data_IF_450272451819
#
_entry.id   IF_450272451819
#
_cell.length_a   1.000
_cell.length_b   1.000
_cell.length_c   1.000
_cell.angle_alpha   90.00
_cell.angle_beta   90.00
_cell.angle_gamma   90.00
#
_symmetry.space_group_name_H-M   'P 1'
#
loop_
_entity.id
_entity.type
_entity.pdbx_description
1 polymer ?
#
# COMPACT_ATOMS: atom_id res chain seq x y z
N UNK A 1 -9.25 26.90 28.98
CA UNK A 1 -8.55 26.04 29.66
C UNK A 1 -7.46 25.46 28.71
N UNK A 2 -6.28 25.60 29.55
CA UNK A 2 -4.56 25.21 28.52
C UNK A 2 -5.09 23.32 28.43
N UNK A 3 -4.34 23.45 27.25
CA UNK A 3 -4.59 21.68 26.70
C UNK A 3 -3.05 21.22 27.13
N UNK A 4 -2.10 21.89 27.63
CA UNK A 4 -0.86 21.58 28.02
C UNK A 4 -0.72 22.05 29.26
N UNK A 5 -0.18 21.11 30.47
CA UNK A 5 0.91 21.56 31.55
C UNK A 5 2.11 21.31 31.37
N UNK A 6 2.78 22.18 32.35
CA UNK A 6 4.53 22.35 31.84
C UNK A 6 5.10 21.87 33.38
N UNK A 7 5.77 20.24 33.46
CA UNK A 7 6.19 19.60 34.37
C UNK A 7 7.01 20.66 34.93
N UNK A 8 6.93 20.62 36.96
CA UNK A 8 7.65 21.80 37.59
C UNK A 8 8.65 20.53 38.52
N UNK A 9 9.33 20.60 39.33
CA UNK A 9 10.38 20.14 40.58
C UNK A 9 9.31 19.06 40.92
N UNK A 10 9.35 18.01 41.22
CA UNK A 10 8.51 16.99 42.11
C UNK A 10 7.49 16.55 41.72
N UNK A 11 6.38 17.21 40.38
CA UNK A 11 5.62 16.46 40.11
C UNK A 11 5.64 15.42 39.49
N UNK A 12 4.06 14.53 39.38
CA UNK A 12 3.88 12.93 39.40
C UNK A 12 2.93 12.87 38.61
N UNK A 13 3.04 12.00 37.64
CA UNK A 13 1.88 11.86 36.60
C UNK A 13 0.51 11.61 37.68
N UNK A 14 0.20 11.00 38.52
CA UNK A 14 -0.37 11.01 39.27
C UNK A 14 -0.92 12.36 40.37
N UNK A 15 -0.14 12.81 40.45
CA UNK A 15 -0.52 13.98 40.98
C UNK A 15 -0.93 15.22 40.20
N UNK A 16 -0.80 15.39 38.47
CA UNK A 16 -1.31 15.92 37.69
C UNK A 16 -2.48 15.27 37.37
N UNK A 17 -3.18 13.91 37.35
CA UNK A 17 -4.12 13.57 36.91
C UNK A 17 -4.82 13.83 38.29
N UNK A 18 -4.56 13.67 39.51
CA UNK A 18 -5.64 13.99 40.59
C UNK A 18 -5.75 15.44 40.36
N UNK A 19 -5.10 16.23 39.94
CA UNK A 19 -4.94 18.02 40.30
C UNK A 19 -6.31 17.75 39.00
N UNK A 20 -5.85 17.42 37.80
CA UNK A 20 -6.65 17.90 36.24
C UNK A 20 -7.74 17.02 36.27
N UNK A 21 -8.40 16.33 37.10
CA UNK A 21 -9.26 15.26 37.36
C UNK A 21 -9.20 14.56 35.64
N UNK A 22 -8.28 13.95 35.24
CA UNK A 22 -7.91 13.51 34.21
C UNK A 22 -7.64 11.96 34.27
N UNK A 23 -8.20 10.74 34.12
CA UNK A 23 -7.61 9.52 34.24
C UNK A 23 -6.32 9.28 34.38
N UNK A 24 -5.48 8.76 34.96
CA UNK A 24 -3.94 8.05 35.01
C UNK A 24 -3.71 7.60 33.17
N UNK A 25 -4.22 6.94 32.81
CA UNK A 25 -4.52 5.98 32.01
C UNK A 25 -4.40 6.82 30.41
N UNK A 26 -5.72 7.95 30.16
CA UNK A 26 -6.19 8.10 29.23
C UNK A 26 -4.63 9.24 29.79
N UNK A 27 -4.00 10.00 30.53
CA UNK A 27 -3.07 11.16 30.59
C UNK A 27 -1.54 10.20 29.90
N UNK A 28 -1.53 8.85 30.50
CA UNK A 28 -0.49 8.44 29.73
C UNK A 28 -0.37 7.59 27.98
N UNK A 29 -1.66 7.59 28.29
CA UNK A 29 -2.48 7.40 26.52
C UNK A 29 -1.79 8.65 25.28
N UNK A 30 -2.61 9.67 26.04
CA UNK A 30 -2.21 10.93 24.83
C UNK A 30 -1.11 11.31 25.04
N UNK A 31 -0.09 11.15 26.33
CA UNK A 31 1.40 11.40 26.39
C UNK A 31 2.43 10.47 25.55
N UNK A 32 2.65 9.30 25.32
CA UNK A 32 2.78 8.16 25.50
C UNK A 32 4.03 7.50 25.95
N UNK A 33 3.14 7.92 27.34
CA UNK A 33 4.42 7.75 28.50
C UNK A 33 4.53 6.12 29.21
N UNK A 34 4.26 5.50 27.94
CA UNK A 34 4.30 4.15 28.53
C UNK A 34 5.30 3.05 29.37
N UNK A 35 5.23 2.43 30.56
CA UNK A 35 6.41 2.01 31.15
C UNK A 35 6.48 2.54 32.42
N UNK A 36 8.24 2.03 32.16
CA UNK A 36 9.26 3.13 32.47
C UNK A 36 9.51 4.66 32.56
N UNK A 37 8.64 5.21 31.56
CA UNK A 37 8.38 6.72 31.09
C UNK A 37 7.25 7.33 31.94
N UNK A 38 6.60 6.87 32.36
CA UNK A 38 5.25 7.32 33.51
C UNK A 38 6.33 7.94 34.75
N UNK A 39 7.31 7.34 35.33
CA UNK A 39 7.95 7.52 36.42
C UNK A 39 9.22 8.67 36.35
N UNK A 40 9.46 8.74 35.34
CA UNK A 40 10.46 10.05 34.59
C UNK A 40 10.04 11.19 33.77
N UNK A 41 9.26 12.18 34.53
CA UNK A 41 9.06 13.46 33.85
C UNK A 41 10.50 14.10 34.37
N UNK A 42 10.30 15.01 32.95
CA UNK A 42 11.44 16.18 33.25
C UNK A 42 11.27 17.14 33.50
N UNK A 43 11.90 17.39 33.82
CA UNK A 43 11.42 19.46 34.43
C UNK A 43 11.18 20.48 33.14
N UNK A 44 10.21 21.18 32.71
CA UNK A 44 10.01 21.64 31.61
C UNK A 44 9.39 20.81 30.48
N UNK A 45 9.24 19.71 30.93
CA UNK A 45 8.39 18.37 29.86
C UNK A 45 6.99 19.03 29.62
N UNK A 46 6.23 19.08 28.60
CA UNK A 46 5.10 19.47 28.64
C UNK A 46 4.25 18.34 28.66
N UNK A 47 3.15 18.18 28.80
CA UNK A 47 2.25 17.16 29.54
C UNK A 47 0.67 17.84 28.76
N UNK A 48 0.12 16.85 27.66
CA UNK A 48 -1.17 17.74 27.17
C UNK A 48 -1.68 16.89 27.59
N UNK A 49 -2.85 17.69 28.40
CA UNK A 49 -4.26 17.37 29.31
C UNK A 49 -4.95 16.66 28.48
N UNK A 50 -5.18 16.88 27.41
CA UNK A 50 -6.73 16.23 26.44
C UNK A 50 -5.97 15.91 25.13
N UNK A 51 -6.32 14.61 24.31
CA UNK A 51 -6.30 14.00 23.22
C UNK A 51 -6.28 15.30 22.23
N UNK A 52 -5.26 15.93 21.36
CA UNK A 52 -5.64 16.87 20.80
C UNK A 52 -6.08 16.14 19.21
N UNK A 53 -6.74 16.96 18.71
CA UNK A 53 -7.43 16.77 17.10
C UNK A 53 -6.60 16.34 16.49
N UNK A 54 -6.22 15.42 16.23
CA UNK A 54 -4.74 14.68 15.14
C UNK A 54 -5.71 14.67 13.54
N UNK A 55 -4.78 15.78 13.21
CA UNK A 55 -4.77 15.74 11.93
C UNK A 55 -4.78 14.68 11.02
N UNK A 56 -5.14 13.72 10.45
CA UNK A 56 -5.55 12.82 9.86
C UNK A 56 -5.33 13.21 8.16
N UNK A 57 -3.75 13.07 7.88
CA UNK A 57 -3.89 13.22 6.18
C UNK A 57 -4.47 12.40 5.89
N UNK A 58 -4.31 11.22 6.05
CA UNK A 58 -4.84 9.57 5.15
C UNK A 58 -6.00 8.67 5.80
N UNK A 59 -6.50 8.34 5.68
CA UNK A 59 -7.58 7.38 5.75
C UNK A 59 -7.67 5.90 5.38
N UNK A 60 -6.59 5.01 5.40
CA UNK A 60 -6.20 3.50 4.60
C UNK A 60 -7.44 2.96 5.16
N UNK A 61 -7.84 1.88 4.09
CA UNK A 61 -8.26 0.88 3.82
C UNK A 61 -7.26 -0.23 3.41
N UNK A 62 -7.35 -1.28 3.95
CA UNK A 62 -6.32 -2.45 3.44
C UNK A 62 -7.34 -3.51 2.61
N UNK A 63 -7.08 -3.99 1.60
CA UNK A 63 -7.75 -5.31 1.37
C UNK A 63 -6.84 -6.31 0.94
N UNK A 64 -6.50 -7.62 1.42
CA UNK A 64 -5.79 -8.79 1.51
C UNK A 64 -6.24 -10.01 0.17
N UNK A 65 -5.61 -10.04 -0.66
CA UNK A 65 -6.11 -11.02 -1.71
C UNK A 65 -5.01 -12.00 -1.82
N UNK A 66 -5.08 -13.13 -2.47
CA UNK A 66 -4.77 -14.06 -2.89
C UNK A 66 -4.49 -14.29 -4.34
N UNK A 67 -3.49 -15.14 -4.55
CA UNK A 67 -3.09 -15.44 -6.39
C UNK A 67 -4.36 -15.15 -6.97
N UNK A 68 -5.40 -16.05 -7.08
CA UNK A 68 -6.52 -15.91 -7.59
C UNK A 68 -7.49 -14.71 -7.59
N UNK A 69 -6.94 -13.57 -6.58
CA UNK A 69 -7.92 -12.56 -6.48
C UNK A 69 -9.03 -12.80 -5.32
N UNK A 70 -8.98 -14.03 -4.93
CA UNK A 70 -9.68 -13.90 -3.66
C UNK A 70 -9.52 -13.69 -2.17
N UNK A 71 -10.47 -13.00 -1.75
CA UNK A 71 -10.30 -12.55 -0.52
C UNK A 71 -9.09 -13.28 0.63
N UNK A 72 -8.64 -12.99 1.36
CA UNK A 72 -8.10 -13.35 2.40
C UNK A 72 -8.30 -13.20 4.12
N UNK A 73 -9.07 -13.83 4.32
CA UNK A 73 -9.53 -13.93 5.74
C UNK A 73 -8.25 -14.11 6.75
N UNK A 74 -8.75 -13.07 8.15
CA UNK A 74 -7.66 -13.27 9.19
C UNK A 74 -6.27 -13.46 8.63
N UNK A 75 -5.75 -12.64 7.54
CA UNK A 75 -4.47 -12.38 7.60
C UNK A 75 -3.90 -11.02 8.83
N UNK A 76 -2.58 -11.81 9.34
CA UNK A 76 -1.92 -11.18 10.14
C UNK A 76 -1.13 -10.24 9.56
N UNK A 77 -0.46 -8.72 9.61
CA UNK A 77 -0.21 -8.07 9.16
C UNK A 77 0.80 -7.20 10.57
N UNK A 78 1.73 -6.87 10.20
CA UNK A 78 2.43 -5.70 10.62
C UNK A 78 2.58 -4.83 9.75
N UNK A 79 2.23 -3.03 10.45
CA UNK A 79 2.26 -1.67 9.69
C UNK A 79 3.06 -1.41 10.37
N UNK A 80 3.80 -0.43 9.55
CA UNK A 80 4.95 0.72 10.37
C UNK A 80 4.28 1.69 9.34
N UNK A 81 4.21 2.89 9.99
CA UNK A 81 3.60 4.55 9.67
C UNK A 81 3.87 5.29 11.23
N UNK A 82 3.71 6.43 10.85
CA UNK A 82 4.00 7.42 11.90
C UNK A 82 4.86 7.02 12.83
N UNK A 83 6.09 6.36 12.73
CA UNK A 83 7.38 6.09 13.81
C UNK A 83 7.01 4.92 14.57
N UNK A 84 5.93 4.31 14.05
CA UNK A 84 4.86 3.32 14.92
C UNK A 84 4.84 2.30 14.01
N UNK A 85 4.62 0.71 15.20
CA UNK A 85 4.48 -0.69 14.57
C UNK A 85 3.24 -1.31 15.58
N UNK A 86 2.35 -1.15 14.17
CA UNK A 86 0.73 -2.20 14.52
C UNK A 86 0.76 -3.44 13.94
N UNK A 87 0.87 -4.49 14.57
CA UNK A 87 -0.23 -5.65 14.36
C UNK A 87 -1.40 -5.73 13.99
N UNK A 88 -1.98 -6.32 13.06
CA UNK A 88 -3.55 -6.02 12.60
C UNK A 88 -3.70 -7.29 11.90
N UNK A 89 -5.22 -7.77 11.80
CA UNK A 89 -5.71 -8.44 11.05
C UNK A 89 -6.78 -8.80 10.36
N UNK A 90 -7.19 -8.78 9.32
CA UNK A 90 -8.23 -8.87 8.31
C UNK A 90 -9.26 -9.57 8.67
N UNK A 91 -10.51 -9.00 8.48
CA UNK A 91 -11.90 -9.76 8.64
C UNK A 91 -12.07 -10.73 7.92
N UNK A 92 -13.41 -11.12 7.81
CA UNK A 92 -13.54 -12.54 7.34
C UNK A 92 -13.59 -11.88 5.65
N UNK A 93 -13.76 -10.72 5.14
CA UNK A 93 -13.66 -9.79 3.82
C UNK A 93 -12.44 -9.63 3.57
N UNK A 94 -11.58 -10.03 4.06
CA UNK A 94 -9.89 -10.09 4.01
C UNK A 94 -9.88 -8.20 3.99
N UNK A 95 -10.37 -7.55 4.53
CA UNK A 95 -9.97 -6.05 5.06
C UNK A 95 -9.87 -5.72 6.11
N UNK A 96 -8.91 -4.64 5.87
CA UNK A 96 -8.71 -4.19 7.49
C UNK A 96 -9.16 -2.35 7.12
N UNK A 97 -10.00 -1.74 8.12
CA UNK A 97 -10.51 -0.37 7.90
C UNK A 97 -9.95 0.10 8.90
N UNK A 98 -10.57 2.03 8.28
CA UNK A 98 -9.85 2.89 9.54
C UNK A 98 -8.76 2.55 9.88
N UNK A 99 -7.23 3.04 9.07
CA UNK A 99 -5.91 2.74 9.25
C UNK A 99 -6.21 4.57 9.50
N UNK A 100 -5.42 5.26 10.13
CA UNK A 100 -5.73 6.68 11.12
C UNK A 100 -4.33 7.16 10.46
N UNK A 101 -3.43 7.61 9.74
CA UNK A 101 -1.82 8.29 9.27
C UNK A 101 -2.12 9.72 9.37
N UNK A 102 -1.37 10.31 10.61
CA UNK A 102 -1.06 11.53 10.70
C UNK A 102 0.04 12.19 9.61
N UNK A 103 0.67 11.57 9.13
CA UNK A 103 1.90 11.86 8.64
C UNK A 103 2.57 11.42 6.92
N UNK A 104 1.80 11.61 5.83
CA UNK A 104 1.48 11.13 4.61
C UNK A 104 2.98 10.76 3.88
N UNK A 105 3.77 11.87 4.82
CA UNK A 105 4.97 11.82 3.60
C UNK A 105 6.06 10.81 4.22
N UNK A 106 5.67 10.31 5.74
CA UNK A 106 6.18 9.39 5.85
C UNK A 106 6.00 7.75 5.32
N UNK A 107 4.77 7.45 4.96
CA UNK A 107 4.18 6.54 3.82
C UNK A 107 3.98 5.94 5.19
N UNK A 108 4.04 4.34 4.42
CA UNK A 108 3.65 2.90 5.36
C UNK A 108 4.36 2.05 4.71
N UNK A 109 5.16 0.95 5.57
CA UNK A 109 5.73 -0.24 5.30
C UNK A 109 4.43 -1.59 5.72
N UNK A 110 4.13 -2.03 5.47
CA UNK A 110 3.48 -3.20 5.10
C UNK A 110 3.78 -5.03 5.53
N UNK A 111 4.08 -5.52 5.90
CA UNK A 111 4.33 -7.15 5.99
C UNK A 111 3.50 -7.98 6.56
N UNK A 112 3.28 -8.97 5.39
CA UNK A 112 2.18 -10.34 6.17
C UNK A 112 3.11 -11.06 6.68
N UNK A 113 2.33 -11.84 7.52
CA UNK A 113 2.69 -13.07 8.56
C UNK A 113 2.51 -14.08 7.77
N UNK A 114 3.89 -14.80 7.44
CA UNK A 114 4.05 -15.97 6.85
C UNK A 114 3.96 -17.52 6.99
N UNK A 115 3.21 -18.34 6.52
CA UNK A 115 3.51 -19.86 6.87
C UNK A 115 5.28 -20.32 7.12
N UNK A 116 6.27 -19.35 7.24
CA UNK A 116 7.62 -19.30 7.44
C UNK A 116 7.83 -18.98 8.95
N UNK A 117 6.59 -18.87 10.06
CA UNK A 117 6.57 -17.90 11.08
C UNK A 117 7.41 -16.63 11.20
N UNK A 118 7.60 -16.15 10.20
CA UNK A 118 7.98 -14.65 9.99
C UNK A 118 6.72 -13.45 9.12
N UNK A 119 7.41 -12.17 9.55
CA UNK A 119 6.44 -11.02 9.13
C UNK A 119 7.35 -10.66 7.25
N UNK A 120 6.92 -10.57 6.25
CA UNK A 120 7.43 -10.34 4.94
C UNK A 120 7.20 -9.32 5.04
N UNK A 121 7.87 -8.42 3.97
CA UNK A 121 7.67 -6.30 3.83
C UNK A 121 7.03 -7.00 2.26
N UNK A 122 5.26 -6.49 2.34
CA UNK A 122 4.45 -6.97 0.69
C UNK A 122 4.57 -5.66 0.53
N UNK A 123 4.75 -4.59 0.57
CA UNK A 123 4.38 -3.65 0.23
C UNK A 123 5.31 -1.92 1.45
N UNK A 124 6.15 -1.19 0.20
CA UNK A 124 6.31 -0.06 0.60
C UNK A 124 5.86 1.10 0.22
N UNK A 125 5.62 1.78 0.86
CA UNK A 125 4.58 3.37 0.17
C UNK A 125 5.45 4.42 0.69
N UNK A 126 6.43 4.77 0.26
CA UNK A 126 7.20 6.46 0.82
C UNK A 126 6.29 6.99 1.11
N UNK A 127 5.51 7.67 0.33
CA UNK A 127 4.14 8.50 0.64
C UNK A 127 3.30 8.28 0.20
N UNK A 128 2.18 8.79 0.80
CA UNK A 128 0.31 8.69 0.57
C UNK A 128 -0.61 9.04 0.09
N UNK A 129 -1.38 9.23 -0.42
CA UNK A 129 -2.20 9.99 -0.53
C UNK A 129 -3.40 10.45 0.44
N UNK A 130 -3.44 11.70 0.04
CA UNK A 130 -4.49 12.54 1.34
C UNK A 130 -6.00 11.82 1.60
N UNK A 131 -6.65 12.01 2.47
CA UNK A 131 -7.68 11.58 1.88
C UNK A 131 -8.08 10.60 2.69
N UNK A 132 -9.27 9.57 1.97
CA UNK A 132 -9.68 8.41 2.01
C UNK A 132 -9.21 6.91 0.66
N UNK A 133 -8.50 6.26 1.00
CA UNK A 133 -7.85 5.58 0.50
C UNK A 133 -7.93 4.07 0.74
N UNK A 134 -8.09 3.12 -0.69
CA UNK A 134 -8.03 1.72 -0.87
C UNK A 134 -6.76 1.35 -1.11
N UNK A 135 -6.04 0.27 -0.78
CA UNK A 135 -5.01 -0.44 -1.25
C UNK A 135 -5.22 -1.93 -1.01
N UNK A 136 -4.84 -2.55 -2.44
CA UNK A 136 -5.38 -4.40 -2.60
C UNK A 136 -4.27 -4.73 -2.67
N UNK A 137 -3.59 -5.55 -1.58
CA UNK A 137 -2.35 -6.24 -1.67
C UNK A 137 -2.47 -8.00 -2.19
N UNK A 138 -1.83 -8.06 -2.88
CA UNK A 138 -1.63 -9.89 -2.53
C UNK A 138 -0.39 -10.46 -2.70
N UNK A 139 0.07 -11.24 -2.27
CA UNK A 139 1.59 -11.18 -1.49
C UNK A 139 2.75 -12.44 -2.83
N UNK A 140 3.45 -11.98 -3.65
CA UNK A 140 4.33 -12.87 -4.13
C UNK A 140 4.81 -13.78 -3.30
N UNK A 141 5.05 -13.79 -2.42
CA UNK A 141 6.14 -14.67 -1.43
C UNK A 141 4.96 -16.29 -1.59
N UNK A 142 3.26 -15.96 -1.87
CA UNK A 142 2.86 -17.41 -1.74
C UNK A 142 3.15 -17.72 -2.84
N UNK A 143 3.96 -17.05 -3.92
CA UNK A 143 4.35 -17.95 -5.23
C UNK A 143 4.94 -19.03 -5.11
N UNK A 144 5.74 -19.01 -3.87
CA UNK A 144 7.39 -20.01 -3.52
C UNK A 144 6.79 -21.26 -2.97
N UNK A 145 5.67 -21.76 -2.37
CA UNK A 145 5.41 -22.27 -1.86
C UNK A 145 3.83 -23.47 -2.84
N UNK A 146 4.08 -22.77 -3.83
CA UNK A 146 2.85 -24.11 -4.52
C UNK A 146 3.86 -24.40 -5.43
N UNK A 147 3.65 -25.58 -5.85
CA UNK A 147 4.54 -26.51 -6.72
C UNK A 147 4.83 -26.05 -8.20
N UNK A 148 5.27 -24.90 -8.41
CA UNK A 148 5.85 -24.14 -9.66
C UNK A 148 6.61 -25.04 -10.62
N UNK A 149 5.68 -25.71 -11.82
CA UNK A 149 5.98 -26.84 -12.70
C UNK A 149 6.85 -25.48 -13.50
N UNK A 150 7.99 -25.71 -13.88
CA UNK A 150 8.70 -24.49 -14.72
C UNK A 150 7.75 -24.62 -16.44
N UNK A 151 6.78 -23.99 -16.66
CA UNK A 151 6.23 -24.01 -18.24
C UNK A 151 7.40 -23.77 -19.04
N UNK A 152 8.22 -24.44 -19.46
CA UNK A 152 9.06 -23.83 -20.59
C UNK A 152 8.43 -22.85 -21.79
N UNK A 153 8.90 -21.34 -21.46
CA UNK A 153 8.39 -20.33 -22.27
C UNK A 153 8.30 -21.06 -23.75
N UNK A 154 7.19 -20.81 -24.40
CA UNK A 154 7.47 -20.94 -25.76
C UNK A 154 8.88 -19.86 -26.55
N UNK A 155 9.55 -20.41 -27.13
CA UNK A 155 10.59 -19.51 -27.32
C UNK A 155 10.27 -17.82 -28.09
N UNK A 156 11.03 -17.17 -27.78
CA UNK A 156 10.30 -15.84 -28.83
C UNK A 156 11.12 -16.32 -30.24
N UNK A 157 9.79 -16.81 -31.13
CA UNK A 157 10.69 -17.13 -32.01
C UNK A 157 10.30 -15.53 -32.85
N UNK A 158 11.67 -15.40 -33.54
CA UNK A 158 11.96 -13.83 -34.18
C UNK A 158 11.23 -14.02 -35.15
N UNK A 159 10.43 -12.60 -35.35
CA UNK A 159 9.70 -12.31 -36.40
C UNK A 159 10.09 -12.70 -38.15
N UNK A 160 10.77 -12.51 -38.19
CA UNK A 160 11.52 -12.87 -39.60
C UNK A 160 11.14 -14.53 -39.76
N UNK A 161 11.47 -15.39 -38.98
CA UNK A 161 11.32 -16.49 -38.67
C UNK A 161 9.63 -17.09 -39.12
N UNK A 162 8.63 -16.26 -38.81
CA UNK A 162 7.35 -16.08 -38.51
C UNK A 162 6.89 -15.89 -40.15
N UNK A 163 7.47 -14.32 -40.59
CA UNK A 163 6.93 -14.28 -41.97
C UNK A 163 7.47 -14.82 -43.03
N UNK A 164 8.76 -15.41 -42.74
CA UNK A 164 9.33 -16.64 -43.85
C UNK A 164 8.21 -17.93 -44.02
N UNK A 165 7.66 -18.35 -43.05
CA UNK A 165 6.58 -19.74 -42.32
C UNK A 165 5.37 -18.98 -42.92
N UNK A 166 4.77 -17.59 -43.09
CA UNK A 166 3.95 -17.45 -43.14
C UNK A 166 3.76 -17.14 -45.28
N UNK A 167 4.65 -16.49 -45.61
CA UNK A 167 5.20 -16.60 -46.98
C UNK A 167 4.97 -17.75 -47.90
N UNK A 168 5.33 -18.85 -47.02
CA UNK A 168 5.56 -20.44 -47.65
C UNK A 168 4.06 -20.87 -47.55
N UNK A 169 3.37 -20.52 -46.65
CA UNK A 169 1.87 -21.27 -46.29
C UNK A 169 0.64 -21.05 -47.12
N UNK A 170 1.03 -19.76 -47.62
CA UNK A 170 0.12 -18.80 -48.72
C UNK A 170 0.19 -19.17 -49.72
N UNK A 171 1.27 -20.25 -50.74
CA UNK A 171 1.21 -20.46 -51.78
C UNK A 171 0.75 -21.89 -52.67
N UNK A 172 -0.21 -22.66 -51.28
CA UNK A 172 -0.50 -23.91 -51.42
C UNK A 172 -2.25 -24.02 -51.19
N UNK A 173 -3.18 -23.32 -50.99
CA UNK A 173 -4.73 -22.70 -50.67
C UNK A 173 -5.07 -21.88 -51.78
N UNK A 174 -5.38 -21.65 -52.44
CA UNK A 174 -6.43 -21.70 -53.83
C UNK A 174 -7.43 -23.07 -53.00
N UNK A 175 -8.84 -22.51 -53.47
CA UNK A 175 -10.08 -23.85 -53.50
C UNK A 175 -10.13 -24.70 -51.96
N UNK A 176 -11.57 -23.87 -51.31
CA UNK A 176 -12.58 -24.46 -50.92
C UNK A 176 -13.01 -23.81 -50.14
N UNK A 177 -14.66 -23.75 -49.97
CA UNK A 177 -15.22 -22.91 -49.67
C UNK A 177 -15.75 -23.09 -48.26
N UNK A 178 -16.31 -22.32 -47.10
CA UNK A 178 -16.71 -22.84 -45.64
C UNK A 178 -17.01 -21.91 -44.64
N UNK A 179 -18.52 -22.14 -44.57
CA UNK A 179 -19.30 -21.45 -43.75
C UNK A 179 -18.49 -19.90 -42.52
N UNK A 180 -19.44 -18.96 -42.28
CA UNK A 180 -19.27 -18.30 -40.98
C UNK A 180 -18.82 -18.28 -39.48
N UNK A 181 -17.99 -18.37 -38.95
CA UNK A 181 -17.79 -18.43 -37.31
C UNK A 181 -18.27 -17.07 -37.21
N UNK A 182 -19.26 -17.04 -36.03
CA UNK A 182 -19.81 -15.75 -34.91
C UNK A 182 -18.55 -14.91 -34.46
N UNK A 183 -18.65 -13.77 -34.63
CA UNK A 183 -17.52 -12.60 -34.40
C UNK A 183 -17.64 -12.70 -32.74
N UNK A 184 -16.44 -12.60 -32.52
CA UNK A 184 -15.71 -12.43 -30.80
C UNK A 184 -15.51 -11.10 -30.89
N UNK A 185 -16.60 -10.66 -29.55
CA UNK A 185 -16.63 -9.16 -29.59
C UNK A 185 -15.00 -8.85 -29.04
N UNK A 186 -14.65 -7.74 -29.93
CA UNK A 186 -13.33 -6.78 -29.64
C UNK A 186 -13.33 -6.46 -28.10
N UNK A 187 -12.08 -6.70 -28.02
CA UNK A 187 -11.47 -6.37 -25.73
C UNK A 187 -11.63 -4.65 -26.52
N UNK A 188 -11.93 -4.00 -25.70
CA UNK A 188 -12.75 -2.29 -25.48
C UNK A 188 -10.90 -1.99 -25.54
N UNK A 189 -10.73 -1.23 -26.22
CA UNK A 189 -9.81 0.07 -25.93
C UNK A 189 -8.96 0.66 -25.26
N UNK A 190 -7.72 0.76 -24.81
CA UNK A 190 -7.44 1.36 -23.99
C UNK A 190 -7.12 2.63 -24.50
N UNK A 191 -7.99 3.67 -23.73
CA UNK A 191 -7.78 4.90 -23.78
C UNK A 191 -7.38 6.26 -22.89
N UNK A 192 -6.27 6.68 -23.13
CA UNK A 192 -6.04 8.32 -22.28
C UNK A 192 -6.64 8.85 -21.45
N UNK A 193 -5.41 9.51 -20.36
CA UNK A 193 -4.56 10.23 -20.68
C UNK A 193 -5.28 12.33 -21.28
N UNK A 194 -5.24 12.70 -20.41
CA UNK A 194 -3.83 13.53 -19.23
C UNK A 194 -4.10 14.80 -18.92
N UNK A 195 -3.10 15.06 -18.18
CA UNK A 195 -2.66 16.91 -18.87
C UNK A 195 -1.00 16.93 -17.92
N UNK A 196 -0.11 17.97 -18.86
CA UNK A 196 0.56 18.18 -18.27
C UNK A 196 1.28 20.12 -18.92
N UNK A 197 2.19 20.14 -19.11
CA UNK A 197 2.75 21.48 -19.00
C UNK A 197 4.21 21.79 -19.98
N UNK A 198 4.41 22.52 -21.10
CA UNK A 198 5.33 23.41 -21.51
C UNK A 198 6.92 23.23 -20.95
N UNK A 199 8.07 23.40 -21.88
CA UNK A 199 8.61 23.19 -23.64
C UNK A 199 9.42 24.30 -23.69
N UNK A 200 9.93 24.20 -24.29
CA UNK A 200 10.98 25.33 -25.17
C UNK A 200 11.34 24.82 -26.49
N UNK A 201 11.21 25.04 -27.61
CA UNK A 201 11.11 24.81 -28.96
C UNK A 201 12.96 24.67 -29.60
N UNK A 202 13.02 24.39 -30.58
CA UNK A 202 13.77 24.59 -32.19
C UNK A 202 15.08 24.21 -32.08
N UNK A 203 16.22 24.62 -33.28
CA UNK A 203 15.71 23.73 -34.77
C UNK A 203 17.12 23.12 -35.30
N UNK A 204 17.09 22.94 -36.08
CA UNK A 204 16.23 22.48 -37.53
C UNK A 204 17.06 20.72 -37.82
N UNK A 205 17.03 20.49 -39.27
CA UNK A 205 15.95 20.70 -40.74
C UNK A 205 17.19 21.37 -41.92
N UNK A 206 16.80 19.96 -42.73
CA UNK A 206 17.16 20.08 -44.13
C UNK A 206 16.72 18.39 -45.08
N UNK A 207 15.93 18.68 -45.69
CA UNK A 207 16.13 17.68 -46.93
C UNK A 207 17.25 17.01 -47.35
N UNK A 208 17.51 15.76 -48.29
CA UNK A 208 16.47 15.09 -48.43
C UNK A 208 16.51 15.02 -50.59
N UNK A 209 17.44 14.55 -50.97
CA UNK A 209 17.01 14.42 -52.09
C UNK A 209 18.17 12.21 -51.95
#
# INVERSE_FOLDING_TARGET
>A
MDNVYIVKNGDTLWGISNRYKIKLSELIEINKLYGRKQHLLQIGQKIYLKETEKNIDTILTIRMFDLKWEAISNAKLLLEYDDQCYTVTSDNDGVIKNIQIEDSLKGIKISLYTVKNKFELIANHKTLPFGRKVIKLSSRAMVLKGRTLQQNGIPQIDTKTIEKKLKKTNQKRENTSGTSGTSGTSGTSGTSGTSGTSGTSGTSGTSGT
#
